data_IF_210719959588
#
_entry.id   IF_210719959588
#
_cell.length_a   1.000
_cell.length_b   1.000
_cell.length_c   1.000
_cell.angle_alpha   90.00
_cell.angle_beta   90.00
_cell.angle_gamma   90.00
#
_symmetry.space_group_name_H-M   'P 1'
#
loop_
_entity.id
_entity.type
_entity.pdbx_description
1 polymer ?
#
# COMPACT_ATOMS: atom_id res chain seq x y z
N UNK A 1 -21.01 -10.36 -18.15
CA UNK A 1 -21.24 -11.16 -17.17
C UNK A 1 -20.03 -11.05 -16.49
N UNK A 2 -21.28 -10.20 -15.14
CA UNK A 2 -20.20 -10.36 -13.59
C UNK A 2 -20.09 -11.60 -13.31
N UNK A 3 -18.41 -11.10 -12.84
CA UNK A 3 -17.48 -11.70 -12.29
C UNK A 3 -18.38 -12.21 -11.12
N UNK A 4 -19.05 -12.62 -11.14
CA UNK A 4 -20.16 -12.82 -9.43
C UNK A 4 -18.90 -12.77 -8.08
N UNK A 5 -18.19 -12.84 -7.84
CA UNK A 5 -17.39 -13.47 -6.76
C UNK A 5 -16.32 -13.66 -6.85
N UNK A 6 -15.87 -12.38 -7.13
CA UNK A 6 -14.10 -11.74 -6.86
C UNK A 6 -14.34 -11.34 -5.19
N UNK A 7 -13.86 -12.63 -5.02
CA UNK A 7 -13.73 -12.27 -3.16
C UNK A 7 -12.17 -11.86 -2.81
N UNK A 8 -11.90 -10.61 -2.34
CA UNK A 8 -11.16 -10.17 -2.08
C UNK A 8 -10.28 -10.63 -1.25
N UNK A 9 -8.74 -10.73 -0.36
CA UNK A 9 -7.97 -11.08 0.48
C UNK A 9 -9.34 -11.41 1.65
N UNK A 10 -9.23 -10.36 1.94
CA UNK A 10 -10.03 -9.20 3.52
C UNK A 10 -10.97 -8.86 2.91
N UNK A 11 -11.89 -8.49 4.44
CA UNK A 11 -13.16 -8.11 4.21
C UNK A 11 -13.07 -6.62 3.83
N UNK A 12 -14.03 -6.28 2.73
CA UNK A 12 -14.22 -4.91 2.11
C UNK A 12 -13.44 -4.72 0.73
N UNK A 13 -12.57 -6.05 0.81
CA UNK A 13 -11.79 -5.86 -0.33
C UNK A 13 -12.11 -5.14 -2.20
N UNK A 14 -13.49 -5.79 -2.40
CA UNK A 14 -14.05 -5.38 -3.26
C UNK A 14 -14.75 -3.88 -3.09
N UNK A 15 -15.01 -3.06 -1.82
CA UNK A 15 -15.11 -1.87 -1.82
C UNK A 15 -14.18 -1.25 -2.05
N UNK A 16 -12.96 -1.50 -1.72
CA UNK A 16 -11.57 -0.77 -1.97
C UNK A 16 -11.30 -0.62 -3.51
N UNK A 17 -11.80 -1.85 -4.51
CA UNK A 17 -11.60 -2.33 -5.65
C UNK A 17 -12.34 -0.59 -6.45
N UNK A 18 -13.55 -0.77 -5.91
CA UNK A 18 -14.85 0.46 -6.69
C UNK A 18 -14.00 1.62 -6.14
N UNK A 19 -13.57 2.21 -5.03
CA UNK A 19 -13.06 2.90 -4.82
C UNK A 19 -11.89 3.51 -5.26
N UNK A 20 -10.51 2.71 -5.65
CA UNK A 20 -9.34 2.72 -6.95
C UNK A 20 -10.17 3.03 -7.67
N UNK A 21 -10.94 2.58 -8.45
CA UNK A 21 -11.68 2.71 -9.81
C UNK A 21 -11.93 3.66 -10.42
N UNK A 22 -13.03 4.19 -9.24
CA UNK A 22 -13.42 5.55 -9.27
C UNK A 22 -12.56 7.00 -9.50
N UNK A 23 -11.31 6.91 -8.35
CA UNK A 23 -10.21 7.46 -8.23
C UNK A 23 -9.10 7.60 -9.71
N UNK A 24 -9.54 6.56 -10.05
CA UNK A 24 -8.55 6.38 -11.39
C UNK A 24 -9.31 7.09 -12.66
N UNK A 25 -10.89 7.15 -12.93
CA UNK A 25 -11.37 6.88 -13.72
C UNK A 25 -11.25 8.75 -14.08
N UNK A 26 -11.30 9.48 -15.48
CA UNK A 26 -11.60 8.65 -16.22
C UNK A 26 -10.70 7.71 -17.38
N UNK A 27 -9.58 8.36 -16.84
CA UNK A 27 -8.25 8.23 -18.08
C UNK A 27 -7.01 7.50 -17.39
N UNK A 28 -7.33 6.56 -16.15
CA UNK A 28 -6.25 5.90 -15.61
C UNK A 28 -5.40 7.31 -15.39
N UNK A 29 -5.05 7.80 -14.12
CA UNK A 29 -4.16 8.85 -14.09
C UNK A 29 -3.23 8.53 -12.98
N UNK A 30 -2.10 8.94 -13.49
CA UNK A 30 -0.59 8.44 -12.55
C UNK A 30 -1.22 8.45 -11.43
N UNK A 31 -1.93 7.78 -10.77
CA UNK A 31 -1.96 8.05 -8.96
C UNK A 31 -0.72 7.06 -8.63
N UNK A 32 -0.39 7.61 -7.44
CA UNK A 32 0.47 6.77 -6.59
C UNK A 32 -0.73 6.29 -5.16
N UNK A 33 -0.64 4.87 -5.56
CA UNK A 33 -1.55 4.38 -4.41
C UNK A 33 -0.81 3.67 -3.43
N UNK A 34 -1.12 4.05 -2.11
CA UNK A 34 0.24 3.50 -1.14
C UNK A 34 -0.64 2.75 -0.31
N UNK A 35 -0.57 1.22 0.08
CA UNK A 35 -1.41 0.34 0.95
C UNK A 35 -0.36 -0.25 2.04
N UNK A 36 -0.71 0.62 3.48
CA UNK A 36 0.39 0.68 4.48
C UNK A 36 -0.84 -0.80 5.36
N UNK A 37 0.34 -1.27 5.85
CA UNK A 37 -0.01 -2.67 6.45
C UNK A 37 0.87 -2.73 7.73
N UNK A 38 -0.15 -2.90 8.81
CA UNK A 38 0.80 -3.05 9.98
C UNK A 38 1.32 -4.28 10.27
N UNK A 39 0.81 -4.93 9.48
CA UNK A 39 1.33 -6.68 10.01
C UNK A 39 2.82 -6.97 9.07
N UNK A 40 4.09 -7.00 10.29
CA UNK A 40 5.40 -7.00 9.17
C UNK A 40 5.40 -8.50 8.34
N UNK A 41 4.81 -9.30 8.97
CA UNK A 41 5.24 -10.54 8.38
C UNK A 41 4.23 -11.08 6.99
N UNK A 42 4.15 -9.82 6.14
CA UNK A 42 4.51 -9.95 4.61
C UNK A 42 3.58 -10.47 3.90
N UNK A 43 2.42 -10.79 4.05
CA UNK A 43 1.56 -11.85 3.11
C UNK A 43 0.23 -10.19 2.68
N UNK A 44 0.98 -9.83 1.88
CA UNK A 44 0.48 -9.01 1.20
C UNK A 44 -0.22 -8.85 0.10
N UNK A 45 -1.23 -9.96 0.33
CA UNK A 45 -2.28 -10.45 -1.01
C UNK A 45 -3.16 -9.74 -1.61
N UNK A 46 -3.60 -8.28 -0.48
CA UNK A 46 -4.39 -7.32 -1.00
C UNK A 46 -3.79 -6.29 -2.25
N UNK A 47 -2.81 -5.93 -2.12
CA UNK A 47 -1.80 -5.31 -3.14
C UNK A 47 -1.61 -5.63 -4.37
N UNK A 48 -1.17 -7.35 -3.90
CA UNK A 48 -1.02 -8.36 -5.22
C UNK A 48 -2.70 -8.39 -5.86
N UNK A 49 -3.63 -8.78 -5.31
CA UNK A 49 -5.29 -8.80 -5.41
C UNK A 49 -5.33 -7.52 -6.95
N UNK A 50 -5.04 -5.94 -5.94
CA UNK A 50 -5.66 -4.91 -6.89
C UNK A 50 -4.92 -4.63 -7.94
N UNK A 51 -4.11 -5.10 -7.86
CA UNK A 51 -2.75 -4.96 -9.12
C UNK A 51 -3.65 -5.52 -10.10
N UNK A 52 -3.58 -7.27 -9.84
CA UNK A 52 -4.39 -8.27 -10.85
C UNK A 52 -5.54 -7.56 -10.96
N UNK A 53 -6.46 -6.92 -10.35
CA UNK A 53 -8.04 -6.47 -10.58
C UNK A 53 -7.85 -5.27 -11.58
N UNK A 54 -6.90 -4.79 -11.32
CA UNK A 54 -6.77 -3.04 -12.01
C UNK A 54 -5.49 -3.12 -13.10
N UNK A 55 -5.20 -3.91 -13.39
CA UNK A 55 -4.23 -4.19 -14.50
C UNK A 55 -2.90 -3.38 -14.12
N UNK A 56 -2.67 -3.20 -12.84
CA UNK A 56 -1.18 -2.37 -12.67
C UNK A 56 -0.12 -3.11 -12.10
N UNK A 57 0.79 -2.71 -11.80
CA UNK A 57 2.05 -3.77 -10.91
C UNK A 57 1.86 -3.00 -9.54
N UNK A 58 2.05 -3.70 -8.76
CA UNK A 58 2.56 -3.24 -7.14
C UNK A 58 3.99 -3.64 -6.72
N UNK A 59 4.59 -2.46 -6.11
CA UNK A 59 5.96 -2.68 -5.47
C UNK A 59 5.59 -3.03 -4.28
N UNK A 60 5.86 -4.01 -3.82
CA UNK A 60 6.81 -4.46 -2.34
C UNK A 60 7.54 -4.25 -2.20
N UNK A 61 7.45 -3.29 -1.15
CA UNK A 61 8.75 -2.24 0.04
C UNK A 61 9.43 -3.61 0.66
N UNK A 62 8.80 -4.76 0.91
CA UNK A 62 9.87 -5.29 1.71
C UNK A 62 11.02 -5.82 0.55
N UNK A 63 10.58 -6.32 -0.46
CA UNK A 63 11.97 -6.22 -1.32
C UNK A 63 12.99 -5.51 -1.06
N UNK A 64 12.44 -4.39 -0.66
CA UNK A 64 13.76 -2.91 -0.49
C UNK A 64 14.16 -3.10 0.86
N UNK A 65 13.65 -3.94 1.55
CA UNK A 65 14.35 -3.87 3.63
C UNK A 65 15.57 -3.62 3.33
N UNK A 66 16.53 -2.92 3.56
CA UNK A 66 18.00 -3.39 4.48
C UNK A 66 18.09 -3.66 5.81
N UNK A 67 17.15 -2.96 6.29
CA UNK A 67 17.32 -3.23 7.96
C UNK A 67 15.61 -3.35 8.77
N UNK A 68 15.55 -3.99 9.74
CA UNK A 68 14.12 -3.73 10.48
C UNK A 68 14.28 -3.09 11.29
N UNK A 69 15.43 -2.68 12.62
CA UNK A 69 15.55 -1.68 13.60
C UNK A 69 16.35 -0.75 13.50
N UNK A 70 16.06 0.04 13.11
CA UNK A 70 15.24 0.66 12.49
C UNK A 70 14.65 0.49 10.90
N UNK A 71 13.85 0.02 10.03
CA UNK A 71 13.35 -0.12 9.28
C UNK A 71 13.85 0.90 7.98
N UNK A 72 14.52 0.78 7.43
CA UNK A 72 15.40 1.63 6.46
C UNK A 72 14.97 0.32 4.74
N UNK A 73 15.46 1.36 3.38
CA UNK A 73 15.01 0.92 2.59
C UNK A 73 16.07 1.12 1.60
N UNK A 74 16.12 0.34 0.10
CA UNK A 74 16.92 0.80 -1.43
C UNK A 74 16.28 1.90 -1.73
N UNK A 75 16.34 2.89 -1.11
CA UNK A 75 15.77 4.49 -1.80
C UNK A 75 15.90 5.06 -2.74
N UNK A 76 17.49 4.36 -3.68
CA UNK A 76 17.73 4.85 -4.88
C UNK A 76 16.94 3.98 -5.79
N UNK A 77 17.02 2.24 -5.56
CA UNK A 77 16.20 1.05 -6.87
C UNK A 77 14.27 1.69 -6.44
N UNK A 78 14.00 1.60 -5.14
CA UNK A 78 12.62 2.58 -5.01
C UNK A 78 12.35 3.47 -5.56
N UNK A 79 12.80 4.60 -5.77
CA UNK A 79 12.50 5.70 -6.27
C UNK A 79 12.89 5.34 -8.11
N UNK A 80 13.66 4.70 -8.38
CA UNK A 80 13.60 4.77 -9.85
C UNK A 80 12.63 4.01 -10.07
N UNK A 81 12.07 3.08 -9.85
CA UNK A 81 10.46 1.83 -9.77
C UNK A 81 9.83 2.73 -9.82
N UNK A 82 9.46 3.53 -8.87
CA UNK A 82 8.19 4.72 -8.64
C UNK A 82 8.35 5.37 -9.74
N UNK A 83 9.47 6.46 -10.23
CA UNK A 83 9.76 7.14 -10.99
C UNK A 83 9.18 6.68 -12.54
N UNK A 84 9.84 5.61 -12.56
CA UNK A 84 9.69 4.86 -13.87
C UNK A 84 8.26 4.58 -14.53
N UNK A 85 7.23 4.76 -13.13
CA UNK A 85 5.45 4.84 -13.69
C UNK A 85 5.12 5.42 -13.84
N UNK A 86 5.48 6.70 -12.69
CA UNK A 86 4.67 7.79 -12.89
C UNK A 86 5.31 8.99 -13.66
N UNK A 87 6.11 8.81 -14.32
CA UNK A 87 7.22 9.64 -15.23
C UNK A 87 6.25 9.46 -16.32
N UNK A 88 6.07 8.27 -16.92
CA UNK A 88 4.97 8.20 -17.87
C UNK A 88 3.28 7.92 -17.96
N UNK A 89 3.31 8.72 -16.60
CA UNK A 89 1.60 8.91 -16.55
C UNK A 89 0.69 7.42 -16.38
N UNK A 90 1.64 6.65 -15.50
CA UNK A 90 0.67 5.15 -15.26
C UNK A 90 0.79 5.22 -14.16
N UNK A 91 -0.69 4.81 -13.01
CA UNK A 91 -0.50 4.67 -11.67
C UNK A 91 0.06 3.29 -11.27
N UNK A 92 0.47 3.57 -10.33
CA UNK A 92 1.20 2.16 -9.78
C UNK A 92 0.93 1.64 -7.92
N UNK A 93 0.91 0.93 -7.30
CA UNK A 93 0.38 0.39 -5.99
C UNK A 93 1.85 0.61 -5.25
N UNK A 94 1.94 1.23 -4.38
CA UNK A 94 3.46 0.68 -2.81
C UNK A 94 2.64 0.08 -1.97
N UNK A 95 3.28 -0.94 -1.46
CA UNK A 95 2.76 -1.64 -0.54
C UNK A 95 3.77 -2.16 0.51
N UNK A 96 3.37 -1.95 1.57
CA UNK A 96 4.65 -2.52 3.12
C UNK A 96 3.91 -1.56 4.08
N UNK A 97 5.24 -1.65 5.27
CA UNK A 97 4.94 -1.78 6.30
C UNK A 97 5.43 0.25 6.24
N UNK A 98 4.98 0.58 6.81
CA UNK A 98 6.00 2.32 7.20
C UNK A 98 5.88 3.10 5.36
N UNK A 99 4.70 2.42 4.38
CA UNK A 99 4.50 2.80 3.56
C UNK A 99 5.00 4.16 3.14
N UNK A 100 4.66 5.59 4.05
CA UNK A 100 3.93 6.81 3.95
C UNK A 100 5.94 7.26 4.10
N UNK A 101 6.60 6.34 5.17
CA UNK A 101 8.25 6.83 5.20
C UNK A 101 8.69 6.95 4.01
N UNK A 102 8.84 5.35 3.34
CA UNK A 102 9.36 4.83 2.64
C UNK A 102 8.86 6.24 1.21
N UNK A 103 8.02 6.68 0.99
CA UNK A 103 7.37 7.66 -0.13
C UNK A 103 8.28 8.45 -0.09
N UNK A 104 8.10 9.17 1.34
CA UNK A 104 8.76 10.74 1.85
C UNK A 104 10.34 10.14 1.44
N UNK A 105 10.90 9.39 1.76
CA UNK A 105 12.37 8.80 1.17
C UNK A 105 12.98 9.20 -0.13
N UNK A 106 11.67 8.69 -0.75
CA UNK A 106 11.70 9.07 -2.38
C UNK A 106 11.27 10.43 -2.98
N UNK A 107 10.89 11.23 -1.83
CA UNK A 107 10.20 13.03 -2.40
C UNK A 107 9.02 12.32 -3.34
N UNK A 108 8.10 10.93 -2.51
CA UNK A 108 6.78 11.26 -3.54
C UNK A 108 5.74 10.91 -2.31
N UNK A 109 4.61 11.72 -2.95
CA UNK A 109 3.13 11.48 -1.50
C UNK A 109 2.26 10.81 -2.53
N UNK A 110 1.48 9.97 -1.47
CA UNK A 110 0.55 8.99 -1.88
C UNK A 110 -0.38 9.55 -2.37
N UNK A 111 -1.04 10.01 -3.73
CA UNK A 111 -2.64 10.32 -4.02
C UNK A 111 -3.69 9.50 -3.49
N UNK A 112 -3.52 8.08 -3.07
CA UNK A 112 -4.70 7.62 -2.33
C UNK A 112 -3.68 6.50 -1.92
N UNK A 113 -4.71 6.58 -0.02
CA UNK A 113 -3.89 5.86 1.22
C UNK A 113 -4.74 4.80 1.43
N UNK A 114 -3.98 4.15 1.63
CA UNK A 114 -5.26 2.59 2.28
C UNK A 114 -4.56 2.20 3.69
N UNK A 115 -4.94 2.53 4.24
CA UNK A 115 -4.59 1.99 5.84
C UNK A 115 -5.21 0.49 5.91
N UNK A 116 -4.27 -0.42 5.94
CA UNK A 116 -4.55 -1.94 6.74
C UNK A 116 -4.31 -2.42 7.90
N UNK A 117 -5.21 -2.33 8.96
CA UNK A 117 -5.04 -2.45 10.27
C UNK A 117 -4.60 -3.71 10.70
N UNK A 118 -4.18 -4.44 11.09
CA UNK A 118 -3.25 -6.22 11.24
C UNK A 118 -3.49 -6.41 12.62
N UNK A 119 -3.32 -7.41 13.33
CA UNK A 119 -3.21 -8.09 13.85
C UNK A 119 -1.11 -8.04 14.12
N UNK A 120 -1.23 -7.17 15.53
CA UNK A 120 0.46 -6.83 15.96
C UNK A 120 1.00 -7.88 15.51
N UNK A 121 2.80 -7.15 15.10
CA UNK A 121 3.75 -8.06 14.44
C UNK A 121 4.58 -8.09 15.55
N UNK A 122 5.29 -8.93 15.79
CA UNK A 122 6.24 -9.34 16.49
C UNK A 122 7.65 -8.56 16.20
N UNK A 123 7.89 -7.71 17.12
CA UNK A 123 9.22 -7.20 16.79
C UNK A 123 9.14 -5.31 16.41
N UNK A 124 8.07 -4.79 15.48
CA UNK A 124 8.20 -3.96 15.50
C UNK A 124 7.51 -3.26 15.69
N UNK A 125 6.32 -3.33 16.73
CA UNK A 125 4.94 -2.90 17.48
C UNK A 125 5.43 -1.17 17.37
N UNK A 126 6.60 -1.27 17.93
CA UNK A 126 6.99 0.25 18.76
C UNK A 126 6.98 1.24 17.78
N UNK A 127 7.48 0.89 16.56
CA UNK A 127 7.84 1.44 15.50
C UNK A 127 6.55 1.67 14.62
N UNK A 128 5.72 0.43 14.70
CA UNK A 128 3.85 0.98 14.10
C UNK A 128 3.76 2.08 14.54
N UNK A 129 3.60 1.99 16.16
CA UNK A 129 2.84 2.59 17.27
C UNK A 129 3.45 4.33 16.71
N UNK A 130 4.19 4.31 17.15
CA UNK A 130 4.76 5.52 16.60
C UNK A 130 4.58 6.24 15.13
N UNK A 131 4.89 5.32 14.09
CA UNK A 131 3.82 5.82 13.18
C UNK A 131 2.74 6.05 12.77
N UNK A 132 1.80 5.19 13.31
CA UNK A 132 0.21 5.90 13.14
C UNK A 132 0.41 6.83 14.31
N UNK A 133 1.12 7.32 14.91
CA UNK A 133 0.52 8.50 15.92
C UNK A 133 1.01 9.74 14.52
N UNK A 134 2.48 9.74 14.32
CA UNK A 134 3.32 10.36 13.29
C UNK A 134 2.22 10.82 12.20
N UNK A 135 2.06 9.55 11.42
CA UNK A 135 0.88 9.86 10.01
C UNK A 135 -0.36 9.95 10.59
N UNK A 136 -1.31 10.26 11.88
CA UNK A 136 -2.40 10.17 12.06
C UNK A 136 -3.30 9.57 12.11
N UNK A 137 -2.56 7.90 11.34
CA UNK A 137 -3.61 6.92 11.14
C UNK A 137 -4.56 6.02 11.99
N UNK A 138 -5.56 6.04 11.38
CA UNK A 138 -6.63 5.64 10.33
C UNK A 138 -6.95 6.25 9.45
N UNK A 139 -6.65 7.92 10.93
CA UNK A 139 -7.92 8.94 10.14
C UNK A 139 -7.95 9.68 9.07
N UNK A 140 -6.37 9.62 8.44
CA UNK A 140 -5.89 10.35 7.42
C UNK A 140 -6.04 9.78 5.94
N UNK A 141 -6.07 8.21 6.07
CA UNK A 141 -6.26 7.20 5.37
C UNK A 141 -7.71 7.18 4.68
N UNK A 142 -7.83 7.17 3.11
CA UNK A 142 -9.14 7.45 2.24
C UNK A 142 -9.57 6.15 2.59
N UNK A 143 -9.11 5.16 2.98
CA UNK A 143 -9.79 3.89 3.33
C UNK A 143 -9.23 2.94 3.74
N UNK A 144 -9.75 2.30 5.27
CA UNK A 144 -9.13 1.33 6.22
C UNK A 144 -9.80 0.36 5.95
N UNK A 145 -8.95 -0.64 6.10
CA UNK A 145 -9.40 -2.26 6.23
C UNK A 145 -8.82 -3.05 7.61
N UNK A 146 -9.94 -4.00 7.72
CA UNK A 146 -8.73 -4.77 8.67
C UNK A 146 -8.69 -6.07 8.50
N UNK A 147 -7.35 -6.41 8.59
CA UNK A 147 -6.56 -7.17 7.98
C UNK A 147 -7.36 -8.70 8.94
N UNK A 148 -7.01 -10.14 8.29
CA UNK A 148 -7.22 -11.18 8.88
C UNK A 148 -6.63 -11.70 10.33
N UNK A 149 -7.61 -12.17 11.08
CA UNK A 149 -6.59 -12.39 12.61
C UNK A 149 -6.94 -14.04 12.43
N UNK A 150 -5.80 -14.27 11.68
CA UNK A 150 -5.90 -15.78 11.68
C UNK A 150 -4.15 -15.79 13.10
#
# INVERSE_FOLDING_TARGET
MPIATVKGPIPRSVELLDRVQTALTPNRLPLLIAIDEMDAVGKSSLGSWLAWQLGMPAVHLDLFITSLYPIQWLTADLKRVVDLRLDRGRPVIVEGVLALDALDQIGRTADFVVFVKGVGSIGLADQLVDYQERRSLPGRADFSLEGHSD
#
